data_IF_258007465090
#
_entry.id   IF_258007465090
#
_cell.length_a   1.000
_cell.length_b   1.000
_cell.length_c   1.000
_cell.angle_alpha   90.00
_cell.angle_beta   90.00
_cell.angle_gamma   90.00
#
_symmetry.space_group_name_H-M   'P 1'
#
loop_
_entity.id
_entity.type
_entity.pdbx_description
1 polymer ?
#
# COMPACT_ATOMS: atom_id res chain seq x y z
N UNK A 1 1.28 -14.55 6.00
CA UNK A 1 2.04 -15.90 6.00
C UNK A 1 3.07 -16.41 5.61
N UNK A 2 3.96 -16.26 6.52
CA UNK A 2 5.82 -16.55 6.36
C UNK A 2 5.25 -17.80 6.65
N UNK A 3 5.71 -18.67 5.34
CA UNK A 3 5.82 -20.29 5.03
C UNK A 3 6.22 -20.90 4.37
N UNK A 4 7.16 -21.27 4.16
CA UNK A 4 7.67 -21.84 3.21
C UNK A 4 6.55 -23.29 2.89
N UNK A 5 5.37 -22.89 1.90
CA UNK A 5 4.65 -23.79 1.24
C UNK A 5 5.50 -23.82 0.19
N UNK A 6 6.30 -24.96 -0.18
CA UNK A 6 6.69 -26.05 -1.49
C UNK A 6 4.88 -25.24 -2.32
N UNK A 7 5.21 -24.69 -3.32
CA UNK A 7 4.75 -23.83 -4.22
C UNK A 7 3.38 -25.17 -5.25
N UNK A 8 2.14 -26.14 -4.61
CA UNK A 8 1.93 -26.62 -5.15
C UNK A 8 1.67 -26.24 -6.65
N UNK A 9 1.81 -26.86 -7.45
CA UNK A 9 1.83 -26.14 -9.09
C UNK A 9 0.67 -25.99 -9.60
N UNK A 10 -1.05 -26.13 -8.71
CA UNK A 10 -1.88 -25.68 -8.80
C UNK A 10 -2.71 -24.38 -8.41
N UNK A 11 -1.99 -23.78 -7.66
CA UNK A 11 -2.08 -22.27 -6.85
C UNK A 11 -1.86 -21.55 -8.40
N UNK A 12 -2.81 -21.10 -9.28
CA UNK A 12 -2.93 -20.08 -9.88
C UNK A 12 -2.72 -18.97 -9.34
N UNK A 13 -1.97 -18.05 -9.50
CA UNK A 13 -1.46 -16.66 -8.71
C UNK A 13 -1.11 -15.42 -10.01
N UNK A 14 -1.65 -14.76 -10.34
CA UNK A 14 -1.14 -13.47 -11.39
C UNK A 14 0.34 -13.24 -10.86
N UNK A 15 1.13 -12.97 -9.91
CA UNK A 15 2.02 -12.64 -9.48
C UNK A 15 2.41 -13.81 -9.14
N UNK A 16 4.04 -13.92 -8.11
CA UNK A 16 4.88 -14.75 -7.78
C UNK A 16 4.80 -13.88 -6.00
N UNK A 17 4.73 -15.11 -4.85
CA UNK A 17 4.33 -14.70 -4.07
C UNK A 17 5.51 -13.33 -2.90
N UNK A 18 6.14 -12.83 -3.74
CA UNK A 18 8.02 -12.62 -3.27
C UNK A 18 7.41 -10.62 -4.21
N UNK A 19 6.67 -10.70 -5.51
CA UNK A 19 6.34 -9.43 -5.79
C UNK A 19 4.92 -9.13 -5.17
N UNK A 20 4.08 -10.32 -5.04
CA UNK A 20 2.98 -9.85 -4.21
C UNK A 20 3.60 -8.94 -2.87
N UNK A 21 3.95 -9.67 -2.01
CA UNK A 21 4.50 -9.21 -0.79
C UNK A 21 5.33 -7.36 -0.89
N UNK A 22 6.18 -7.61 -2.36
CA UNK A 22 6.94 -6.36 -2.47
C UNK A 22 5.82 -5.14 -3.05
N UNK A 23 4.86 -5.50 -3.94
CA UNK A 23 3.71 -4.56 -3.85
C UNK A 23 2.88 -3.87 -2.72
N UNK A 24 2.27 -5.14 -2.00
CA UNK A 24 2.02 -4.73 -0.63
C UNK A 24 2.97 -3.96 0.71
N UNK A 25 4.36 -4.37 -0.07
CA UNK A 25 4.94 -3.41 1.09
C UNK A 25 4.96 -1.93 0.37
N UNK A 26 5.45 -1.53 -0.86
CA UNK A 26 5.76 -0.57 -1.64
C UNK A 26 4.78 0.53 -1.68
N UNK A 27 3.44 -0.19 -1.20
CA UNK A 27 2.13 0.27 -1.19
C UNK A 27 1.84 0.94 0.38
N UNK A 28 2.55 0.31 1.38
CA UNK A 28 2.23 0.77 2.84
C UNK A 28 3.55 1.09 3.23
N UNK A 29 5.05 1.07 2.76
CA UNK A 29 5.83 2.21 2.85
C UNK A 29 5.44 3.21 2.28
N UNK A 30 5.92 4.40 2.14
CA UNK A 30 5.61 5.95 1.28
C UNK A 30 6.29 7.08 2.23
N UNK A 31 6.18 8.27 1.74
CA UNK A 31 6.69 9.61 2.04
C UNK A 31 5.81 9.52 3.57
N UNK A 32 4.64 9.13 3.20
CA UNK A 32 3.57 10.27 3.67
C UNK A 32 3.87 8.64 5.06
N UNK A 33 4.06 7.87 5.72
CA UNK A 33 4.85 7.10 6.62
C UNK A 33 5.50 8.26 7.58
N UNK A 34 6.81 8.66 6.60
CA UNK A 34 8.09 9.47 7.21
C UNK A 34 7.32 10.77 7.87
N UNK A 35 6.51 11.46 6.88
CA UNK A 35 6.03 13.19 7.36
C UNK A 35 4.84 13.06 8.52
N UNK A 36 4.35 11.54 8.40
CA UNK A 36 3.21 11.15 8.74
C UNK A 36 3.58 11.13 10.65
N UNK A 37 4.62 10.24 10.71
CA UNK A 37 5.27 9.94 12.27
C UNK A 37 5.48 11.46 12.84
N UNK A 38 6.45 11.94 11.63
CA UNK A 38 6.97 13.47 12.05
C UNK A 38 5.71 14.52 12.73
N UNK A 39 5.01 14.67 11.73
CA UNK A 39 3.49 15.37 11.89
C UNK A 39 2.80 14.77 13.48
N UNK A 40 2.96 13.06 13.66
CA UNK A 40 2.15 13.22 14.70
C UNK A 40 2.95 13.32 16.13
N UNK A 41 4.37 12.89 16.33
CA UNK A 41 5.31 13.12 16.81
C UNK A 41 5.35 14.98 17.43
N UNK A 42 5.24 15.67 16.06
CA UNK A 42 5.41 17.33 16.35
C UNK A 42 4.17 17.95 16.86
N UNK A 43 2.69 16.97 16.67
CA UNK A 43 1.35 17.57 17.23
C UNK A 43 1.25 17.03 18.50
N UNK A 44 1.44 15.87 18.45
CA UNK A 44 1.11 14.44 19.82
C UNK A 44 1.75 14.31 20.80
N UNK A 45 3.23 14.78 20.74
CA UNK A 45 4.15 14.45 21.42
C UNK A 45 5.15 13.91 21.95
N UNK A 46 5.75 13.01 22.71
CA UNK A 46 7.12 11.86 22.00
C UNK A 46 5.96 10.72 22.45
N UNK A 47 5.37 10.93 23.34
CA UNK A 47 4.34 9.69 23.91
C UNK A 47 2.99 9.40 22.51
N UNK A 48 3.20 9.89 21.04
CA UNK A 48 2.85 9.48 20.38
C UNK A 48 3.47 7.95 19.60
N UNK A 49 4.94 7.82 20.10
CA UNK A 49 5.53 6.92 19.14
C UNK A 49 5.00 5.27 20.00
N UNK A 50 4.52 5.35 21.39
CA UNK A 50 4.43 4.43 22.08
C UNK A 50 2.68 3.89 21.56
N UNK A 51 2.06 4.92 21.50
CA UNK A 51 0.58 4.52 20.71
C UNK A 51 0.71 4.40 19.16
N UNK A 52 1.36 4.66 18.58
CA UNK A 52 1.84 4.17 16.97
C UNK A 52 2.20 2.65 17.42
N UNK A 53 3.13 2.32 18.38
CA UNK A 53 3.51 0.94 18.07
C UNK A 53 1.99 -0.04 18.61
N UNK A 54 1.97 0.38 19.41
CA UNK A 54 0.22 -0.25 19.99
C UNK A 54 -0.81 -0.50 18.75
N UNK A 55 -0.88 0.30 18.08
CA UNK A 55 -1.81 0.46 16.84
C UNK A 55 -1.20 -0.15 15.92
N UNK A 56 0.20 -0.04 15.56
CA UNK A 56 1.25 -1.15 14.83
C UNK A 56 0.63 -2.52 14.85
N UNK A 57 0.99 -3.18 16.42
CA UNK A 57 0.42 -4.27 17.03
C UNK A 57 -0.79 -5.01 16.16
N UNK A 58 -1.77 -4.21 16.54
CA UNK A 58 -3.18 -4.74 16.65
C UNK A 58 -3.18 -4.65 14.80
N UNK A 59 -2.63 -3.78 14.11
CA UNK A 59 -2.79 -3.76 13.10
C UNK A 59 -2.34 -4.84 12.24
N UNK A 60 -1.53 -5.34 12.79
CA UNK A 60 -0.58 -6.64 11.83
C UNK A 60 -1.75 -7.52 12.59
N UNK A 61 -2.12 -8.11 13.10
CA UNK A 61 -3.43 -9.11 13.27
C UNK A 61 -5.04 -9.05 13.00
N UNK A 62 -5.12 -7.46 12.40
CA UNK A 62 -6.77 -7.58 11.23
C UNK A 62 -5.87 -7.89 9.87
N UNK A 63 -4.70 -7.30 9.77
CA UNK A 63 -4.47 -7.09 8.10
C UNK A 63 -3.68 -8.82 7.85
N UNK A 64 -3.65 -9.17 8.99
CA UNK A 64 -3.80 -11.45 9.21
C UNK A 64 -5.21 -11.66 8.49
N UNK A 65 -6.33 -11.23 9.21
CA UNK A 65 -7.36 -11.61 9.15
C UNK A 65 -7.90 -10.96 7.42
N UNK A 66 -8.12 -9.71 7.06
CA UNK A 66 -7.76 -9.57 5.93
C UNK A 66 -7.50 -10.15 4.69
N UNK A 67 -6.17 -10.55 4.98
CA UNK A 67 -4.93 -11.57 3.72
C UNK A 67 -6.13 -12.65 3.62
N UNK A 68 -6.28 -13.57 4.89
CA UNK A 68 -6.90 -14.68 4.62
C UNK A 68 -8.22 -14.60 3.76
N UNK A 69 -9.17 -14.30 4.84
CA UNK A 69 -10.47 -13.39 4.31
C UNK A 69 -10.34 -13.52 2.73
N UNK A 70 -9.44 -12.65 2.57
CA UNK A 70 -9.15 -12.28 1.02
C UNK A 70 -8.60 -13.39 -0.16
N UNK A 71 -7.75 -14.15 0.96
CA UNK A 71 -7.77 -15.22 -0.30
C UNK A 71 -9.03 -16.67 -0.24
N UNK A 72 -9.64 -16.61 1.05
CA UNK A 72 -11.05 -17.32 1.15
C UNK A 72 -11.78 -17.28 0.61
N UNK A 73 -12.57 -15.85 0.03
CA UNK A 73 -13.37 -15.53 -0.79
C UNK A 73 -12.89 -14.69 -2.35
N UNK A 74 -11.84 -14.99 -2.89
CA UNK A 74 -11.57 -14.66 -4.28
C UNK A 74 -12.15 -15.42 -4.97
N UNK A 75 -12.03 -14.61 -6.35
CA UNK A 75 -13.09 -15.16 -7.36
C UNK A 75 -12.16 -15.07 -8.55
N UNK A 76 -12.36 -16.35 -9.12
CA UNK A 76 -11.36 -16.19 -10.58
C UNK A 76 -12.52 -16.22 -11.68
N UNK A 77 -12.18 -15.24 -12.32
CA UNK A 77 -13.05 -14.41 -13.56
C UNK A 77 -12.11 -15.92 -14.47
N UNK A 78 -13.03 -16.20 -15.93
CA UNK A 78 -13.24 -16.64 -16.92
C UNK A 78 -12.04 -16.61 -17.94
N UNK A 79 -11.20 -15.28 -17.92
CA UNK A 79 -10.15 -14.74 -18.09
C UNK A 79 -8.79 -15.29 -17.10
N UNK A 80 -9.02 -15.84 -16.27
CA UNK A 80 -8.01 -16.28 -15.33
C UNK A 80 -7.83 -15.41 -14.20
N UNK A 81 -7.87 -14.13 -14.67
CA UNK A 81 -8.06 -13.24 -13.25
C UNK A 81 -8.35 -13.57 -11.97
N UNK A 82 -7.82 -12.66 -11.08
CA UNK A 82 -8.02 -12.86 -9.82
C UNK A 82 -8.30 -11.81 -9.01
N UNK A 83 -10.08 -11.89 -8.99
CA UNK A 83 -10.24 -10.43 -8.27
C UNK A 83 -10.35 -10.85 -6.72
N UNK A 84 -10.04 -10.27 -5.72
CA UNK A 84 -10.11 -10.35 -4.33
C UNK A 84 -10.40 -9.04 -3.21
N UNK A 85 -10.50 -8.87 -2.11
CA UNK A 85 -10.45 -8.07 -1.32
C UNK A 85 -11.96 -7.40 -0.63
N UNK A 86 -11.67 -6.55 0.00
CA UNK A 86 -12.64 -6.70 1.62
C UNK A 86 -14.22 -5.96 0.93
N UNK A 87 -14.21 -5.95 -0.17
CA UNK A 87 -15.87 -5.69 -0.60
C UNK A 87 -16.14 -7.45 -1.22
N UNK A 88 -15.41 -7.81 -1.62
CA UNK A 88 -15.82 -9.10 -2.14
C UNK A 88 -16.23 -10.21 -0.51
N UNK A 89 -15.12 -10.23 0.41
CA UNK A 89 -15.45 -10.77 1.41
C UNK A 89 -16.33 -10.39 2.41
N UNK A 90 -16.81 -8.70 2.57
CA UNK A 90 -17.60 -8.25 3.13
C UNK A 90 -19.34 -8.59 2.67
N UNK A 91 -19.38 -8.29 1.18
CA UNK A 91 -20.39 -9.06 0.54
C UNK A 91 -20.98 -10.24 0.83
N UNK A 92 -20.06 -11.34 0.39
CA UNK A 92 -20.07 -12.65 0.61
C UNK A 92 -19.47 -13.96 1.76
N UNK A 93 -18.97 -13.47 2.63
CA UNK A 93 -18.75 -13.45 4.08
C UNK A 93 -20.05 -12.91 4.89
N UNK A 94 -20.79 -11.97 4.95
CA UNK A 94 -21.93 -11.19 5.85
C UNK A 94 -22.73 -12.01 4.92
N UNK A 95 -22.98 -12.53 3.55
CA UNK A 95 -23.90 -13.34 3.78
C UNK A 95 -24.11 -14.63 3.94
N UNK A 96 -23.50 -15.60 4.01
CA UNK A 96 -23.05 -16.62 4.51
C UNK A 96 -23.49 -16.59 6.28
N UNK A 97 -22.92 -15.46 6.91
CA UNK A 97 -23.74 -15.56 7.92
C UNK A 97 -25.28 -14.66 8.74
N UNK A 98 -26.41 -14.68 6.45
CA UNK A 98 -27.35 -14.44 6.70
C UNK A 98 -27.62 -13.13 7.10
N UNK A 99 -26.69 -12.33 6.94
CA UNK A 99 -26.20 -10.52 6.69
C UNK A 99 -26.00 -10.17 5.30
N UNK A 100 -26.84 -10.36 4.33
CA UNK A 100 -26.87 -10.23 3.14
C UNK A 100 -26.79 -8.13 3.12
N UNK A 101 -27.59 -7.64 3.69
CA UNK A 101 -27.84 -6.25 3.38
C UNK A 101 -27.10 -5.46 3.87
N UNK A 102 -26.19 -6.33 5.11
CA UNK A 102 -24.87 -5.59 5.83
C UNK A 102 -24.14 -5.56 5.27
N UNK A 103 -23.87 -6.25 4.28
CA UNK A 103 -22.70 -6.96 3.90
C UNK A 103 -22.49 -6.51 2.42
N UNK A 104 -23.68 -5.89 1.59
CA UNK A 104 -23.69 -5.39 0.84
C UNK A 104 -23.55 -3.68 1.10
N UNK A 105 -23.94 -3.35 2.19
CA UNK A 105 -23.90 -1.98 2.55
C UNK A 105 -22.29 -1.86 2.97
N UNK A 106 -21.57 -2.61 3.64
CA UNK A 106 -19.91 -2.38 4.19
C UNK A 106 -19.70 -2.27 2.79
N UNK A 107 -19.49 -3.31 2.00
CA UNK A 107 -18.96 -3.79 0.85
C UNK A 107 -18.68 -2.18 0.07
N UNK A 108 -20.08 -1.60 -0.44
CA UNK A 108 -20.10 -0.43 -0.88
C UNK A 108 -19.36 1.01 -0.14
N UNK A 109 -19.74 0.72 0.82
CA UNK A 109 -18.93 1.87 1.51
C UNK A 109 -17.60 1.90 1.67
N UNK A 110 -16.98 0.64 1.87
CA UNK A 110 -15.31 0.12 1.40
C UNK A 110 -15.00 0.90 0.61
N UNK A 111 -15.53 0.48 -0.70
CA UNK A 111 -15.50 0.65 -2.49
C UNK A 111 -15.46 2.17 -2.05
N UNK A 112 -16.22 2.65 -1.39
CA UNK A 112 -16.43 4.68 -1.76
C UNK A 112 -15.22 5.12 -1.19
N UNK A 113 -15.03 4.71 0.50
CA UNK A 113 -13.71 4.91 1.15
C UNK A 113 -12.36 4.95 0.79
N UNK A 114 -12.41 3.22 0.22
CA UNK A 114 -10.72 2.98 -0.46
C UNK A 114 -10.77 3.69 -2.13
N UNK A 115 -11.61 4.07 -2.78
CA UNK A 115 -11.36 4.90 -3.97
C UNK A 115 -11.15 6.37 -3.13
N UNK A 116 -11.20 6.84 -2.28
CA UNK A 116 -11.40 8.34 -1.55
C UNK A 116 -9.92 8.49 -1.05
N UNK A 117 -9.41 7.30 -0.24
CA UNK A 117 -8.14 7.00 0.09
C UNK A 117 -7.10 6.93 -0.84
N UNK A 118 -7.14 6.10 -1.75
CA UNK A 118 -6.41 5.91 -3.08
C UNK A 118 -5.97 7.34 -3.46
N UNK A 119 -7.13 8.13 -3.88
CA UNK A 119 -6.96 9.58 -4.68
C UNK A 119 -6.26 10.37 -3.32
N UNK A 120 -6.68 10.52 -2.25
CA UNK A 120 -6.35 11.67 -0.75
C UNK A 120 -4.88 11.29 -0.66
N UNK A 121 -5.00 10.30 0.04
CA UNK A 121 -3.25 9.53 0.63
C UNK A 121 -2.76 9.00 -0.06
N UNK A 122 -2.93 7.78 -1.20
CA UNK A 122 -2.39 7.03 -2.18
C UNK A 122 -1.44 7.63 -3.06
N UNK A 123 -2.41 8.93 -3.83
CA UNK A 123 -1.95 9.86 -4.73
C UNK A 123 -1.23 11.01 -4.90
N UNK A 124 -2.37 11.54 -4.38
CA UNK A 124 -2.60 13.33 -3.88
C UNK A 124 -1.25 13.69 -2.71
N UNK A 125 -1.17 12.98 -1.63
CA UNK A 125 -0.16 13.02 -0.25
C UNK A 125 0.91 12.76 -0.76
N UNK A 126 0.84 11.41 -1.52
CA UNK A 126 2.58 11.07 -1.92
C UNK A 126 2.96 12.17 -2.43
N UNK A 127 2.55 12.41 -4.05
CA UNK A 127 3.05 13.55 -4.89
C UNK A 127 3.33 14.82 -4.35
N UNK A 128 2.60 15.45 -3.46
CA UNK A 128 2.81 16.67 -2.91
C UNK A 128 4.16 16.84 -2.30
N UNK A 129 4.34 15.37 -0.75
CA UNK A 129 5.57 15.33 -0.19
C UNK A 129 6.43 15.18 -1.12
N UNK A 130 6.90 14.67 -2.15
CA UNK A 130 7.77 13.99 -2.89
C UNK A 130 8.38 15.16 -3.60
N UNK A 131 7.27 16.34 -3.68
CA UNK A 131 7.99 17.38 -5.04
C UNK A 131 8.25 18.10 -4.02
N UNK A 132 7.82 18.30 -2.50
CA UNK A 132 8.07 19.06 -1.56
C UNK A 132 9.66 18.99 -0.99
N UNK A 133 10.01 17.89 -0.74
CA UNK A 133 11.06 17.13 -0.51
C UNK A 133 12.43 17.34 -1.45
N UNK A 134 11.54 18.03 -2.93
CA UNK A 134 12.74 17.69 -4.10
C UNK A 134 13.22 19.25 -3.90
N UNK A 135 12.27 20.41 -4.03
CA UNK A 135 11.81 21.64 -4.00
C UNK A 135 12.74 22.26 -2.61
N UNK A 136 13.15 21.36 -1.65
CA UNK A 136 14.42 21.77 -0.96
C UNK A 136 15.66 21.77 -1.35
N UNK A 137 16.17 20.48 -1.71
CA UNK A 137 17.24 20.15 -2.32
C UNK A 137 17.91 20.85 -3.98
N UNK A 138 16.70 21.19 -4.68
CA UNK A 138 16.71 21.80 -5.83
C UNK A 138 15.64 23.01 -6.09
N UNK A 139 16.54 24.40 -5.40
CA UNK A 139 15.08 25.14 -5.32
C UNK A 139 14.90 25.96 -6.25
N UNK A 140 15.69 25.60 -7.64
CA UNK A 140 15.12 26.25 -8.98
C UNK A 140 13.72 25.09 -9.60
N UNK A 141 13.27 23.95 -9.12
CA UNK A 141 12.01 23.53 -9.32
C UNK A 141 10.39 23.94 -8.52
N UNK A 142 11.42 24.92 -7.65
CA UNK A 142 10.11 25.40 -6.40
C UNK A 142 8.62 25.74 -7.63
N UNK A 143 9.01 26.61 -8.83
CA UNK A 143 7.75 27.40 -9.35
C UNK A 143 7.29 26.61 -10.79
N UNK A 144 7.85 25.58 -11.22
CA UNK A 144 7.81 24.06 -11.99
C UNK A 144 6.95 22.68 -11.12
N UNK A 145 5.98 22.82 -10.33
CA UNK A 145 5.36 22.18 -9.31
C UNK A 145 4.48 21.47 -10.43
N UNK A 146 3.59 22.07 -11.36
CA UNK A 146 2.91 21.27 -12.40
C UNK A 146 3.34 20.54 -12.79
N UNK A 147 4.84 20.73 -13.65
CA UNK A 147 5.81 20.16 -14.68
C UNK A 147 6.41 18.67 -13.94
N UNK A 148 6.57 18.87 -12.71
CA UNK A 148 6.86 17.50 -11.65
C UNK A 148 5.86 16.53 -11.68
N UNK A 149 4.63 17.55 -11.56
CA UNK A 149 3.19 16.61 -11.24
C UNK A 149 2.71 15.26 -12.76
N UNK A 150 3.31 16.47 -13.83
CA UNK A 150 3.65 15.69 -15.29
C UNK A 150 4.61 14.64 -15.47
N UNK A 151 5.18 14.94 -15.29
CA UNK A 151 6.64 13.82 -15.05
C UNK A 151 5.96 12.84 -14.52
N UNK A 152 5.63 12.71 -13.23
CA UNK A 152 5.33 11.73 -12.35
C UNK A 152 4.17 11.03 -13.24
N UNK A 153 3.18 12.09 -13.39
CA UNK A 153 2.35 11.15 -13.69
C UNK A 153 2.11 10.57 -15.47
N UNK A 154 3.15 10.62 -16.01
CA UNK A 154 3.47 10.38 -17.42
C UNK A 154 3.85 8.90 -16.73
N UNK A 155 5.47 9.05 -15.95
CA UNK A 155 5.85 7.22 -15.77
C UNK A 155 5.37 6.60 -14.84
N UNK A 156 4.18 6.94 -13.67
CA UNK A 156 3.41 6.03 -13.33
C UNK A 156 2.22 5.76 -14.31
N UNK A 157 1.49 6.21 -14.94
CA UNK A 157 1.06 5.61 -16.09
C UNK A 157 1.50 4.93 -17.14
N UNK A 158 2.99 5.02 -17.52
CA UNK A 158 3.65 3.75 -17.84
C UNK A 158 3.73 2.41 -17.34
N UNK A 159 3.47 3.03 -16.40
CA UNK A 159 3.49 1.48 -15.28
C UNK A 159 2.55 0.87 -15.10
N UNK A 160 1.54 1.51 -15.01
CA UNK A 160 -0.02 1.41 -14.88
C UNK A 160 -0.81 0.66 -16.24
N UNK A 161 -0.27 0.87 -16.94
CA UNK A 161 -0.47 0.69 -18.43
C UNK A 161 -0.35 -1.18 -18.49
N UNK A 162 0.52 -0.82 -18.14
CA UNK A 162 1.30 -2.71 -17.92
C UNK A 162 0.70 -3.51 -17.02
N UNK A 163 -0.24 -3.32 -16.57
CA UNK A 163 -0.94 -4.25 -15.52
C UNK A 163 -0.22 -4.29 -14.56
N UNK A 164 -0.74 -5.28 -13.47
CA UNK A 164 -0.67 -5.60 -12.16
C UNK A 164 1.30 -6.60 -11.92
N UNK A 165 1.59 -7.04 -13.35
CA UNK A 165 2.62 -7.78 -13.52
C UNK A 165 3.61 -7.04 -13.69
N UNK A 166 3.56 -5.87 -14.12
CA UNK A 166 4.31 -4.70 -14.86
C UNK A 166 5.16 -4.06 -13.53
N UNK A 167 3.85 -3.80 -12.21
CA UNK A 167 3.85 -3.09 -11.41
C UNK A 167 4.73 -3.69 -10.18
N UNK A 168 4.39 -5.43 -9.90
CA UNK A 168 4.67 -6.54 -9.33
C UNK A 168 5.95 -6.55 -9.56
N UNK A 169 6.87 -6.41 -11.03
CA UNK A 169 8.15 -6.19 -11.28
C UNK A 169 8.87 -5.64 -10.59
N UNK A 170 8.33 -3.71 -11.25
CA UNK A 170 9.30 -2.91 -10.65
C UNK A 170 9.09 -2.30 -9.30
N UNK A 171 8.16 -3.11 -8.46
CA UNK A 171 8.30 -2.75 -7.26
C UNK A 171 9.19 -3.72 -6.25
N UNK A 172 9.00 -5.03 -6.96
CA UNK A 172 9.62 -6.28 -6.16
C UNK A 172 11.78 -5.43 -6.42
N UNK A 173 11.49 -4.80 -7.18
CA UNK A 173 13.60 -3.67 -7.26
C UNK A 173 13.63 -2.72 -6.51
N UNK A 174 12.39 -2.27 -6.63
CA UNK A 174 12.41 -0.90 -6.07
C UNK A 174 12.44 -0.70 -4.57
N UNK A 175 11.38 -2.00 -4.11
CA UNK A 175 11.39 -2.33 -2.14
C UNK A 175 12.60 -2.11 -1.66
N UNK A 176 13.19 -3.51 -2.20
CA UNK A 176 14.69 -3.66 -1.82
C UNK A 176 15.84 -2.21 -1.39
N UNK A 177 15.92 -1.53 -2.32
CA UNK A 177 16.41 -0.22 -2.57
C UNK A 177 15.92 0.67 -2.00
N UNK A 178 14.67 0.72 -1.45
CA UNK A 178 14.52 1.71 -0.74
C UNK A 178 14.61 1.68 0.55
N UNK A 179 14.20 0.29 0.97
CA UNK A 179 14.77 0.18 2.53
C UNK A 179 15.88 0.06 2.65
N UNK A 180 17.10 -0.45 1.89
CA UNK A 180 18.14 -0.47 2.32
C UNK A 180 18.90 1.28 2.65
N UNK A 181 18.56 2.21 1.56
CA UNK A 181 18.52 3.40 1.91
C UNK A 181 18.12 4.16 3.20
N UNK A 182 16.71 4.00 2.92
CA UNK A 182 16.21 4.32 4.89
C UNK A 182 16.77 3.61 5.92
N UNK A 183 17.45 2.46 5.96
CA UNK A 183 18.29 1.71 7.29
C UNK A 183 19.06 2.67 7.00
N UNK A 184 20.00 2.37 5.90
CA UNK A 184 21.68 3.54 6.30
C UNK A 184 21.35 4.73 6.48
N UNK A 185 20.72 5.56 6.45
CA UNK A 185 20.70 7.09 6.74
C UNK A 185 19.89 7.02 8.24
N UNK A 186 19.16 6.11 8.58
CA UNK A 186 18.55 6.21 10.25
C UNK A 186 20.10 5.91 10.90
N UNK A 187 20.45 4.52 10.66
CA UNK A 187 21.68 4.40 10.90
C UNK A 187 23.20 5.15 11.32
N UNK A 188 23.20 5.77 10.49
CA UNK A 188 24.20 7.06 10.20
C UNK A 188 23.85 8.19 11.28
N UNK A 189 22.70 8.72 10.94
CA UNK A 189 21.96 9.08 12.22
C UNK A 189 22.01 9.28 13.91
N UNK A 190 21.92 7.60 14.07
CA UNK A 190 21.80 7.07 15.55
C UNK A 190 23.42 6.74 15.58
N UNK A 191 24.26 6.65 14.84
CA UNK A 191 25.69 6.52 14.86
C UNK A 191 26.24 7.91 15.04
N UNK A 192 26.25 8.88 14.43
CA UNK A 192 27.11 10.19 14.20
C UNK A 192 26.65 10.98 15.06
#
# INVERSE_FOLDING_TARGET
ALGFYKQNDQVKGEVSSFQALATALSASIGLGNIAGVAIAIQMGGPGAVFWMTVAGFLGMSNKFVECTLGVKYRLVNPDGTIIGGPMYYLSQGLKEMGQETLGKGLAIFYGIAGLGAAIGGGNMFQANQSFAALAVVVPAVKDYDWLYGLIVALLVGLVIIGGISRIGVLTSKLVPVMVFFYLLGCSWVLIA
#
